data_IF_742206297990
#
_entry.id   IF_742206297990
#
_cell.length_a   1.000
_cell.length_b   1.000
_cell.length_c   1.000
_cell.angle_alpha   90.00
_cell.angle_beta   90.00
_cell.angle_gamma   90.00
#
_symmetry.space_group_name_H-M   'P 1'
#
loop_
_entity.id
_entity.type
_entity.pdbx_description
1 polymer ?
#
# COMPACT_ATOMS: atom_id res chain seq x y z
N UNK A 1 -29.25 -14.17 -16.82
CA UNK A 1 -28.85 -14.26 -18.46
C UNK A 1 -28.12 -15.94 -18.54
N UNK A 2 -28.68 -16.52 -19.10
CA UNK A 2 -28.41 -18.12 -19.21
C UNK A 2 -26.82 -17.66 -20.32
N UNK A 3 -25.94 -18.13 -19.69
CA UNK A 3 -24.67 -18.52 -19.97
C UNK A 3 -24.94 -19.49 -20.93
N UNK A 4 -24.48 -19.73 -22.37
CA UNK A 4 -24.66 -20.51 -23.06
C UNK A 4 -23.63 -22.03 -22.62
N UNK A 5 -24.01 -23.31 -22.56
CA UNK A 5 -23.45 -24.42 -22.43
C UNK A 5 -22.34 -24.42 -22.78
N UNK A 6 -21.92 -23.78 -24.09
CA UNK A 6 -20.76 -24.18 -24.12
C UNK A 6 -19.19 -22.84 -24.38
N UNK A 7 -20.11 -21.68 -23.62
CA UNK A 7 -19.04 -21.07 -22.44
C UNK A 7 -19.26 -21.32 -21.30
N UNK A 8 -19.73 -22.02 -20.32
CA UNK A 8 -19.68 -22.56 -18.99
C UNK A 8 -18.36 -23.58 -19.42
N UNK A 9 -18.57 -24.84 -20.44
CA UNK A 9 -17.84 -25.86 -20.61
C UNK A 9 -16.22 -24.99 -20.87
N UNK A 10 -16.01 -24.20 -21.99
CA UNK A 10 -14.95 -23.53 -21.97
C UNK A 10 -14.64 -22.85 -21.03
N UNK A 11 -15.07 -22.15 -20.10
CA UNK A 11 -14.50 -21.72 -18.80
C UNK A 11 -13.87 -22.63 -17.93
N UNK A 12 -14.92 -23.89 -17.53
CA UNK A 12 -14.54 -25.07 -16.84
C UNK A 12 -13.00 -25.43 -17.23
N UNK A 13 -12.98 -25.59 -18.71
CA UNK A 13 -11.51 -26.42 -19.41
C UNK A 13 -10.46 -26.01 -19.16
N UNK A 14 -10.56 -24.08 -19.70
CA UNK A 14 -9.73 -23.20 -18.90
C UNK A 14 -9.10 -23.41 -17.07
N UNK A 15 -10.61 -23.21 -16.83
CA UNK A 15 -10.07 -23.12 -15.05
C UNK A 15 -8.92 -24.47 -14.98
N UNK A 16 -9.38 -25.93 -15.48
CA UNK A 16 -8.81 -27.10 -15.03
C UNK A 16 -7.25 -26.78 -15.33
N UNK A 17 -7.42 -26.72 -16.82
CA UNK A 17 -6.13 -26.56 -17.13
C UNK A 17 -4.94 -25.60 -16.56
N UNK A 18 -5.35 -24.03 -16.10
CA UNK A 18 -4.50 -23.41 -15.03
C UNK A 18 -4.26 -23.87 -13.82
N UNK A 19 -5.52 -24.76 -13.06
CA UNK A 19 -5.54 -25.33 -11.99
C UNK A 19 -4.05 -26.66 -11.85
N UNK A 20 -3.99 -27.16 -12.60
CA UNK A 20 -3.04 -28.25 -13.02
C UNK A 20 -1.47 -27.72 -13.62
N UNK A 21 -1.61 -26.17 -13.68
CA UNK A 21 -0.23 -25.72 -14.19
C UNK A 21 0.36 -25.10 -12.67
N UNK A 22 -0.32 -25.07 -11.70
CA UNK A 22 0.01 -24.46 -10.55
C UNK A 22 0.30 -25.06 -9.24
N UNK A 23 0.81 -25.17 -8.48
CA UNK A 23 1.52 -26.30 -6.99
C UNK A 23 1.55 -25.28 -6.24
N UNK A 24 1.04 -25.05 -5.40
CA UNK A 24 1.33 -24.72 -3.80
C UNK A 24 1.77 -25.22 -2.64
N UNK A 25 2.94 -25.38 -2.04
CA UNK A 25 3.55 -25.71 -1.12
C UNK A 25 3.28 -24.98 0.14
N UNK A 26 2.35 -24.94 1.21
CA UNK A 26 2.42 -24.08 1.85
C UNK A 26 3.59 -24.23 3.14
N UNK A 27 3.83 -22.92 3.77
CA UNK A 27 5.01 -23.39 4.86
C UNK A 27 4.54 -23.62 6.25
N UNK A 28 5.60 -24.23 7.24
CA UNK A 28 5.32 -24.49 8.70
C UNK A 28 6.35 -23.88 9.29
N UNK A 29 6.08 -22.82 10.49
CA UNK A 29 7.32 -22.19 11.21
C UNK A 29 8.31 -23.39 11.94
N UNK A 30 7.64 -24.85 12.29
CA UNK A 30 7.66 -25.64 13.11
C UNK A 30 8.62 -26.83 12.59
N UNK A 31 8.79 -26.64 11.04
CA UNK A 31 9.47 -27.42 10.02
C UNK A 31 11.12 -26.63 10.38
N UNK A 32 12.44 -27.26 10.45
CA UNK A 32 13.49 -26.69 10.55
C UNK A 32 13.68 -25.91 9.18
N UNK A 33 13.04 -26.16 7.95
CA UNK A 33 13.61 -25.66 6.53
C UNK A 33 11.99 -24.53 5.92
N UNK A 34 11.04 -24.01 7.14
CA UNK A 34 10.02 -23.81 7.34
C UNK A 34 9.49 -23.84 6.32
N UNK A 35 9.34 -25.49 5.16
CA UNK A 35 8.69 -26.13 4.65
C UNK A 35 8.74 -27.82 5.06
N UNK A 36 7.66 -28.51 5.39
CA UNK A 36 8.10 -30.27 5.25
C UNK A 36 8.26 -30.86 3.94
N UNK A 37 7.63 -30.17 2.82
CA UNK A 37 8.17 -30.99 1.56
C UNK A 37 9.27 -30.27 1.13
N UNK A 38 9.51 -29.06 1.21
CA UNK A 38 10.66 -28.43 0.28
C UNK A 38 11.87 -28.26 1.24
N UNK A 39 12.64 -28.92 1.23
CA UNK A 39 14.15 -28.33 1.71
C UNK A 39 15.19 -27.97 1.30
N UNK A 40 15.90 -26.87 1.88
CA UNK A 40 16.75 -25.96 1.34
C UNK A 40 18.36 -26.50 2.12
N UNK A 41 19.10 -26.97 1.62
CA UNK A 41 20.42 -27.16 2.18
C UNK A 41 21.34 -26.22 2.18
N UNK A 42 21.55 -25.11 1.25
CA UNK A 42 22.23 -23.71 1.26
C UNK A 42 22.73 -23.48 -0.09
N UNK A 43 22.63 -24.44 -0.81
CA UNK A 43 22.71 -24.81 -2.06
C UNK A 43 21.74 -25.11 -3.36
N UNK A 44 21.31 -26.41 -2.58
CA UNK A 44 20.40 -27.06 -3.98
C UNK A 44 18.74 -26.95 -3.03
N UNK A 45 17.40 -27.14 -3.71
CA UNK A 45 16.08 -27.24 -3.14
C UNK A 45 15.68 -28.80 -3.51
N UNK A 46 15.64 -29.38 -2.75
CA UNK A 46 15.14 -30.96 -2.65
C UNK A 46 13.49 -30.53 -2.48
N UNK A 47 12.96 -30.95 -3.33
CA UNK A 47 10.85 -31.37 -3.32
C UNK A 47 10.78 -32.77 -3.06
N UNK A 48 9.76 -32.85 -2.07
CA UNK A 48 9.34 -34.30 -2.12
C UNK A 48 7.93 -34.47 -2.48
N UNK A 49 8.02 -34.93 -3.23
CA UNK A 49 6.73 -35.74 -4.26
C UNK A 49 5.79 -36.82 -3.20
N UNK A 50 4.15 -36.25 -3.97
CA UNK A 50 3.22 -37.24 -3.57
C UNK A 50 3.97 -38.48 -3.25
N UNK A 51 4.51 -38.53 -4.22
CA UNK A 51 4.68 -40.48 -4.48
C UNK A 51 6.06 -40.86 -3.59
N UNK A 52 6.54 -39.80 -3.17
CA UNK A 52 7.37 -40.20 -2.07
C UNK A 52 8.85 -39.66 -3.03
N UNK A 53 8.76 -39.83 -3.65
CA UNK A 53 10.05 -39.40 -4.95
C UNK A 53 10.83 -38.14 -4.10
N UNK A 54 12.11 -37.87 -4.60
CA UNK A 54 12.62 -36.59 -4.47
C UNK A 54 13.21 -36.07 -5.77
N UNK A 55 12.84 -35.16 -6.06
CA UNK A 55 13.19 -33.83 -6.97
C UNK A 55 13.89 -33.23 -6.78
N UNK A 56 15.53 -32.60 -7.37
CA UNK A 56 16.22 -32.00 -6.71
C UNK A 56 16.72 -30.75 -7.72
N UNK A 57 16.54 -29.69 -7.26
CA UNK A 57 16.83 -28.46 -8.31
C UNK A 57 18.20 -27.93 -7.63
N UNK A 58 19.41 -28.26 -8.53
CA UNK A 58 20.70 -27.66 -8.43
C UNK A 58 20.35 -26.41 -8.23
N UNK A 59 21.72 -25.93 -6.96
CA UNK A 59 22.33 -24.44 -7.44
C UNK A 59 21.14 -23.25 -7.61
N UNK A 60 20.24 -23.27 -6.56
CA UNK A 60 19.25 -23.34 -6.64
C UNK A 60 19.43 -21.54 -5.80
N UNK A 61 18.82 -20.67 -6.24
CA UNK A 61 18.94 -18.66 -6.14
C UNK A 61 17.76 -18.55 -6.62
N UNK A 62 17.17 -17.54 -5.77
CA UNK A 62 16.43 -16.45 -5.89
C UNK A 62 16.75 -15.10 -6.02
N UNK A 63 15.99 -15.04 -7.37
CA UNK A 63 16.34 -13.69 -8.10
C UNK A 63 16.55 -11.92 -7.21
N UNK A 64 16.05 -12.27 -6.14
CA UNK A 64 15.95 -11.20 -5.40
C UNK A 64 15.59 -11.93 -3.72
N UNK A 65 15.80 -11.25 -2.91
CA UNK A 65 15.59 -10.99 -1.43
C UNK A 65 16.26 -12.86 -1.08
N UNK A 66 17.55 -12.67 -1.79
CA UNK A 66 18.29 -14.12 -1.39
C UNK A 66 18.87 -14.17 -0.21
N UNK A 67 19.20 -12.95 0.35
CA UNK A 67 19.82 -13.12 1.61
C UNK A 67 18.81 -13.33 2.89
N UNK A 68 18.14 -12.66 2.49
CA UNK A 68 16.52 -12.86 3.35
C UNK A 68 16.18 -14.44 3.66
N UNK A 69 16.31 -14.84 2.10
CA UNK A 69 16.08 -16.37 2.38
C UNK A 69 17.12 -17.38 2.72
N UNK A 70 18.10 -17.17 2.43
CA UNK A 70 19.52 -17.61 3.47
C UNK A 70 19.27 -17.67 5.09
N UNK A 71 18.97 -16.32 5.08
CA UNK A 71 18.97 -16.13 6.71
C UNK A 71 17.65 -16.89 7.68
N UNK A 72 16.84 -17.72 6.82
CA UNK A 72 15.89 -17.80 7.42
C UNK A 72 16.61 -19.31 7.93
N UNK A 73 17.25 -20.06 7.48
CA UNK A 73 18.25 -21.54 7.34
C UNK A 73 19.20 -21.37 8.86
N UNK A 74 19.88 -19.70 8.73
CA UNK A 74 20.82 -19.84 9.88
C UNK A 74 19.92 -18.88 11.07
N UNK A 75 18.78 -18.57 10.98
CA UNK A 75 18.16 -18.13 12.25
C UNK A 75 17.97 -18.92 13.33
N UNK A 76 17.67 -18.36 14.69
CA UNK A 76 17.25 -18.99 15.92
C UNK A 76 16.07 -19.84 15.45
N UNK A 77 15.51 -21.17 15.86
CA UNK A 77 14.19 -21.92 15.28
C UNK A 77 13.12 -20.59 15.67
N UNK A 78 13.42 -19.87 16.43
CA UNK A 78 11.94 -19.13 17.36
C UNK A 78 11.73 -17.79 16.00
N UNK A 79 12.52 -17.38 15.06
CA UNK A 79 12.87 -16.62 14.50
C UNK A 79 12.51 -16.99 12.69
N UNK A 80 12.27 -18.71 12.87
CA UNK A 80 12.22 -19.18 11.28
C UNK A 80 10.82 -18.26 11.02
N UNK A 81 10.73 -18.11 9.66
CA UNK A 81 9.49 -17.84 9.17
C UNK A 81 8.99 -19.24 8.10
N UNK A 82 7.77 -19.47 8.10
CA UNK A 82 6.86 -20.21 6.89
C UNK A 82 7.36 -20.12 5.51
N UNK A 83 7.79 -20.92 4.67
CA UNK A 83 8.06 -20.42 3.41
C UNK A 83 7.27 -21.19 2.73
N UNK A 84 6.38 -20.15 1.89
CA UNK A 84 5.35 -21.40 0.88
C UNK A 84 5.80 -21.14 -0.20
N UNK A 85 6.08 -22.64 -0.76
CA UNK A 85 6.70 -22.60 -2.64
C UNK A 85 5.67 -22.62 -3.45
N UNK A 86 5.71 -22.17 -4.60
CA UNK A 86 4.52 -22.08 -5.66
C UNK A 86 5.77 -22.64 -6.75
N UNK A 87 5.27 -23.27 -7.59
CA UNK A 87 5.55 -23.72 -8.67
C UNK A 87 4.70 -23.82 -9.79
N UNK A 88 5.32 -23.13 -10.88
CA UNK A 88 4.45 -22.88 -12.15
C UNK A 88 4.71 -23.36 -13.55
N UNK A 89 4.06 -23.84 -13.78
CA UNK A 89 4.39 -24.46 -15.10
C UNK A 89 4.46 -23.89 -16.32
N UNK A 90 4.70 -23.57 -16.65
CA UNK A 90 4.83 -22.02 -18.30
C UNK A 90 5.15 -22.42 -19.45
N UNK A 91 4.95 -22.43 -20.55
CA UNK A 91 5.31 -22.48 -22.09
C UNK A 91 5.70 -20.95 -22.39
N UNK A 92 6.82 -20.85 -22.96
CA UNK A 92 7.14 -19.77 -24.12
C UNK A 92 6.63 -20.02 -25.22
N UNK A 93 6.95 -19.05 -26.05
CA UNK A 93 6.63 -18.10 -27.75
C UNK A 93 7.01 -19.49 -28.49
N UNK A 94 8.34 -20.38 -28.38
CA UNK A 94 8.45 -21.60 -29.12
C UNK A 94 7.68 -22.71 -28.50
N UNK A 95 6.85 -22.71 -27.39
CA UNK A 95 6.50 -23.95 -26.85
C UNK A 95 7.02 -24.85 -26.21
N UNK A 96 8.58 -23.86 -25.73
CA UNK A 96 8.97 -25.36 -24.85
C UNK A 96 8.63 -24.63 -23.45
N UNK A 97 8.73 -26.06 -22.37
CA UNK A 97 8.62 -25.43 -21.17
C UNK A 97 9.07 -25.04 -20.15
N UNK A 98 8.96 -24.77 -19.35
CA UNK A 98 9.83 -24.02 -18.00
C UNK A 98 8.87 -23.88 -16.84
N UNK A 99 9.53 -24.36 -15.47
CA UNK A 99 8.95 -24.19 -14.16
C UNK A 99 9.40 -22.81 -13.74
N UNK A 100 8.92 -21.83 -13.42
CA UNK A 100 8.93 -21.17 -12.30
C UNK A 100 8.23 -21.51 -10.67
N UNK A 101 9.58 -21.40 -10.43
CA UNK A 101 9.92 -21.35 -8.66
C UNK A 101 9.41 -20.05 -7.56
N UNK A 102 8.61 -20.06 -7.33
CA UNK A 102 8.66 -18.77 -6.25
C UNK A 102 8.71 -19.14 -4.92
N UNK A 103 9.23 -18.15 -4.18
CA UNK A 103 9.09 -18.23 -2.81
C UNK A 103 8.32 -16.85 -1.78
N UNK A 104 7.25 -17.23 -1.16
CA UNK A 104 6.67 -16.31 -0.51
C UNK A 104 7.22 -16.75 0.71
N UNK A 105 7.95 -15.24 1.54
CA UNK A 105 8.32 -14.83 3.08
C UNK A 105 8.17 -13.86 3.06
N UNK A 106 7.64 -13.83 4.61
CA UNK A 106 7.57 -12.32 5.37
C UNK A 106 8.44 -11.14 5.49
N UNK A 107 8.93 -10.28 4.46
CA UNK A 107 9.77 -9.49 5.21
C UNK A 107 9.74 -8.54 5.91
N UNK A 108 10.70 -8.05 6.94
CA UNK A 108 10.54 -7.15 8.20
C UNK A 108 10.13 -5.74 7.59
N UNK A 109 9.62 -5.42 7.88
CA UNK A 109 9.38 -4.11 7.88
C UNK A 109 10.63 -3.56 8.50
N UNK A 110 11.01 -2.19 7.85
CA UNK A 110 12.10 -1.23 8.26
C UNK A 110 11.69 -0.08 9.11
N UNK A 111 12.38 -0.17 9.88
CA UNK A 111 11.60 1.22 10.88
C UNK A 111 12.28 2.55 11.56
N UNK A 112 12.55 3.01 10.95
CA UNK A 112 13.66 4.37 11.18
C UNK A 112 13.34 4.84 12.23
N UNK A 113 13.79 5.48 13.51
CA UNK A 113 13.17 6.33 14.23
C UNK A 113 13.74 7.56 14.82
N UNK A 114 14.70 7.67 13.27
CA UNK A 114 15.57 9.09 13.43
C UNK A 114 14.69 10.05 12.57
N UNK A 115 13.65 11.10 13.05
CA UNK A 115 12.84 11.95 12.38
C UNK A 115 13.84 13.23 11.85
N UNK A 116 14.89 13.69 11.79
CA UNK A 116 15.65 14.84 11.72
C UNK A 116 15.16 15.13 10.38
N UNK A 117 15.31 14.34 9.26
CA UNK A 117 15.39 14.77 7.99
C UNK A 117 13.22 14.91 7.25
N UNK A 118 13.14 14.81 8.46
CA UNK A 118 11.64 15.11 7.79
C UNK A 118 10.81 14.03 6.66
N UNK A 119 9.44 14.21 6.60
CA UNK A 119 8.79 13.45 5.55
C UNK A 119 8.31 13.13 4.49
N UNK A 120 8.44 12.38 3.23
CA UNK A 120 7.43 12.40 2.14
C UNK A 120 6.31 11.89 2.38
N UNK A 121 5.12 12.67 2.74
CA UNK A 121 3.64 12.75 2.78
C UNK A 121 2.87 12.19 1.30
N UNK A 122 1.68 11.20 1.47
CA UNK A 122 0.91 11.04 0.28
C UNK A 122 -0.64 11.05 0.66
N UNK A 123 -1.51 12.02 -0.30
CA UNK A 123 -2.64 11.36 -0.33
C UNK A 123 -2.82 10.78 -1.41
N UNK A 124 -3.74 9.75 -1.51
CA UNK A 124 -3.84 8.69 -2.59
C UNK A 124 -5.52 8.85 -3.11
N UNK A 125 -5.48 9.25 -4.73
CA UNK A 125 -6.96 9.47 -5.24
C UNK A 125 -6.82 8.15 -6.31
N UNK A 126 -7.88 7.41 -6.60
CA UNK A 126 -8.07 6.60 -8.06
C UNK A 126 -7.33 6.94 -9.31
N UNK A 127 -7.13 8.19 -9.51
CA UNK A 127 -6.50 8.83 -10.80
C UNK A 127 -5.01 9.85 -10.65
N UNK A 128 -4.76 9.97 -9.20
CA UNK A 128 -3.38 10.63 -9.07
C UNK A 128 -2.90 10.34 -7.84
N UNK A 129 -1.59 10.84 -7.26
CA UNK A 129 -0.81 10.93 -5.78
C UNK A 129 -0.72 12.12 -5.74
N UNK A 130 -1.26 12.67 -4.63
CA UNK A 130 -0.36 13.99 -4.17
C UNK A 130 0.78 13.59 -3.20
N UNK A 131 1.79 14.43 -3.42
CA UNK A 131 2.91 14.49 -2.58
C UNK A 131 2.94 15.44 -2.10
N UNK A 132 3.67 16.00 -0.85
CA UNK A 132 4.07 17.00 0.16
C UNK A 132 5.42 16.22 0.86
N UNK A 133 6.41 17.04 0.58
CA UNK A 133 7.70 16.59 1.26
C UNK A 133 7.85 17.96 2.54
N UNK A 134 8.13 17.47 3.76
CA UNK A 134 7.92 18.47 4.69
C UNK A 134 9.63 17.86 5.34
N UNK A 135 10.54 19.35 6.17
CA UNK A 135 11.46 19.02 7.14
C UNK A 135 10.60 18.37 8.33
N UNK A 136 11.28 18.58 9.38
CA UNK A 136 11.50 17.86 10.71
C UNK A 136 10.77 18.71 11.31
N UNK A 137 10.46 20.30 10.84
CA UNK A 137 9.79 21.39 11.39
C UNK A 137 8.40 21.53 11.05
N UNK A 138 8.09 21.01 9.90
CA UNK A 138 7.00 20.52 9.45
C UNK A 138 6.64 21.67 8.27
N UNK A 139 7.94 22.17 7.88
CA UNK A 139 7.77 23.29 6.53
C UNK A 139 7.58 22.42 5.26
N UNK A 140 7.12 23.17 4.50
CA UNK A 140 6.44 22.50 3.47
C UNK A 140 7.95 22.86 2.40
N UNK A 141 8.44 21.75 1.91
CA UNK A 141 10.10 21.78 1.07
C UNK A 141 9.28 21.54 -0.43
N UNK A 142 8.47 21.09 -0.98
CA UNK A 142 8.20 20.40 -2.29
C UNK A 142 6.61 19.87 -2.14
N UNK A 143 6.28 19.62 -3.17
CA UNK A 143 4.57 19.25 -3.31
C UNK A 143 5.27 18.82 -5.04
N UNK A 144 4.40 17.80 -5.18
CA UNK A 144 3.52 16.77 -6.93
C UNK A 144 2.83 16.25 -6.81
N UNK A 145 2.00 15.92 -7.94
CA UNK A 145 1.16 15.45 -8.47
C UNK A 145 1.58 14.91 -9.53
N UNK A 146 1.13 13.23 -9.52
CA UNK A 146 1.11 12.63 -10.24
C UNK A 146 0.01 12.27 -10.75
N UNK A 147 -0.16 12.23 -11.59
CA UNK A 147 -1.50 11.39 -12.58
C UNK A 147 -1.37 10.15 -13.09
N UNK A 148 -1.91 9.42 -12.97
CA UNK A 148 -2.37 8.54 -14.14
C UNK A 148 -4.00 8.04 -13.70
N UNK A 149 -4.05 6.84 -15.21
CA UNK A 149 -5.36 6.63 -15.57
C UNK A 149 -5.32 4.72 -15.48
N UNK A 150 -6.31 4.50 -14.52
CA UNK A 150 -5.95 3.47 -14.81
C UNK A 150 -7.94 2.86 -14.93
N UNK A 151 -9.09 3.62 -15.23
CA UNK A 151 -9.48 3.32 -16.31
C UNK A 151 -9.66 2.37 -17.55
N UNK A 152 -10.62 1.13 -17.55
CA UNK A 152 -10.16 0.33 -18.77
C UNK A 152 -8.84 -0.35 -18.83
N UNK A 153 -8.05 0.10 -17.85
CA UNK A 153 -6.91 -0.96 -17.61
C UNK A 153 -7.17 -2.03 -17.55
N UNK A 154 -6.04 -3.77 -17.79
CA UNK A 154 -5.90 -4.48 -17.71
C UNK A 154 -5.17 -4.96 -16.32
N UNK A 155 -5.66 -6.13 -15.89
CA UNK A 155 -4.77 -6.32 -14.29
C UNK A 155 -3.33 -5.97 -14.45
N UNK A 156 -2.58 -6.37 -15.76
CA UNK A 156 -1.32 -6.23 -15.61
C UNK A 156 -0.89 -4.98 -16.29
N UNK A 157 -1.64 -4.17 -16.82
CA UNK A 157 -1.92 -2.51 -17.35
C UNK A 157 -1.70 -1.59 -15.87
N UNK A 158 -2.81 -1.99 -15.11
CA UNK A 158 -2.46 -1.45 -13.52
C UNK A 158 -1.25 -1.57 -12.97
N UNK A 159 -0.66 -2.97 -13.41
CA UNK A 159 0.46 -3.02 -12.41
C UNK A 159 1.44 -1.46 -12.44
N UNK A 160 1.41 -2.03 -13.86
CA UNK A 160 2.79 -1.61 -14.77
C UNK A 160 2.47 0.60 -14.11
N UNK A 161 1.62 0.95 -14.58
CA UNK A 161 1.04 1.88 -14.47
C UNK A 161 1.65 1.96 -12.97
N UNK A 162 1.22 1.53 -11.95
CA UNK A 162 1.25 1.81 -10.55
C UNK A 162 2.69 2.13 -10.20
N UNK A 163 3.15 0.70 -10.93
CA UNK A 163 4.73 1.04 -10.68
C UNK A 163 5.42 2.22 -11.46
N UNK A 164 5.30 3.04 -12.32
CA UNK A 164 5.98 3.74 -12.83
C UNK A 164 5.74 5.04 -12.11
N UNK A 165 4.04 5.35 -11.52
CA UNK A 165 4.20 6.14 -10.63
C UNK A 165 4.91 5.85 -9.04
N UNK A 166 4.95 4.85 -8.58
CA UNK A 166 5.53 4.70 -7.03
C UNK A 166 7.32 5.19 -7.58
N UNK A 167 7.59 4.27 -8.81
CA UNK A 167 8.99 4.88 -9.00
C UNK A 167 9.33 6.31 -8.75
N UNK A 168 8.30 6.91 -8.72
CA UNK A 168 8.48 8.68 -8.88
C UNK A 168 8.48 8.95 -7.15
N UNK A 169 7.60 8.12 -6.52
CA UNK A 169 7.79 8.62 -4.75
C UNK A 169 9.16 7.96 -4.46
N UNK A 170 9.46 6.60 -4.95
CA UNK A 170 10.48 5.64 -4.09
C UNK A 170 11.73 6.40 -4.47
N UNK A 171 12.10 6.78 -5.67
CA UNK A 171 13.73 7.42 -6.08
C UNK A 171 13.75 8.93 -4.98
N UNK A 172 12.91 9.58 -4.45
CA UNK A 172 13.17 10.62 -3.74
C UNK A 172 12.85 10.38 -2.32
N UNK A 173 12.28 9.32 -1.44
CA UNK A 173 12.87 9.02 -0.29
C UNK A 173 14.21 8.42 0.42
N UNK A 174 14.88 7.65 -0.75
CA UNK A 174 16.21 7.36 -0.33
C UNK A 174 17.30 8.20 -0.12
N UNK A 175 17.49 9.02 -1.69
CA UNK A 175 17.97 10.25 -1.98
C UNK A 175 17.81 11.55 -0.85
N UNK A 176 16.68 11.43 0.42
CA UNK A 176 16.62 12.45 1.10
C UNK A 176 16.74 11.96 2.47
N UNK A 177 16.77 10.17 2.80
CA UNK A 177 16.85 9.52 3.79
C UNK A 177 15.53 9.78 4.52
N UNK A 178 14.16 10.67 4.01
CA UNK A 178 12.96 10.72 4.20
C UNK A 178 12.07 9.35 4.23
N UNK A 179 11.32 9.24 5.60
CA UNK A 179 10.17 8.59 5.55
C UNK A 179 8.71 8.84 4.56
N UNK A 180 8.54 7.42 4.33
CA UNK A 180 6.72 8.14 3.27
C UNK A 180 5.74 7.31 4.58
N UNK A 181 4.47 8.27 4.71
CA UNK A 181 3.24 8.57 4.74
C UNK A 181 2.53 8.70 4.31
N UNK A 182 1.33 7.85 4.76
CA UNK A 182 0.28 8.18 4.25
C UNK A 182 -1.18 7.76 4.90
N UNK A 183 -2.04 7.49 4.02
CA UNK A 183 -3.35 7.51 5.47
C UNK A 183 -3.75 5.73 5.19
N UNK A 184 -3.83 5.31 6.76
CA UNK A 184 -4.42 4.17 6.77
C UNK A 184 -6.10 4.35 6.38
N UNK A 185 -6.18 3.75 5.19
CA UNK A 185 -7.46 3.35 4.25
C UNK A 185 -7.93 2.04 4.70
N UNK A 186 -8.85 1.96 5.71
CA UNK A 186 -9.73 1.27 6.02
C UNK A 186 -10.67 0.81 4.87
N UNK A 187 -10.49 -0.10 4.02
CA UNK A 187 -11.28 -0.37 2.86
C UNK A 187 -12.76 -1.51 3.33
N UNK A 188 -12.31 -2.23 4.76
CA UNK A 188 -13.34 -2.78 5.33
C UNK A 188 -14.80 -1.81 5.23
N UNK A 189 -14.68 -0.47 6.06
CA UNK A 189 -15.20 0.63 6.01
C UNK A 189 -16.19 0.90 4.74
N UNK A 190 -17.72 0.35 4.61
CA UNK A 190 -18.63 0.52 2.97
C UNK A 190 -18.58 1.85 3.20
N UNK A 191 -17.79 2.53 1.72
CA UNK A 191 -17.95 3.67 1.43
C UNK A 191 -19.67 4.09 1.78
N UNK A 192 -20.11 5.30 1.74
CA UNK A 192 -21.65 5.40 1.92
C UNK A 192 -21.65 5.66 0.34
N UNK A 193 -22.97 4.96 -0.47
CA UNK A 193 -23.15 4.69 -1.93
C UNK A 193 -23.50 6.50 -2.17
N UNK A 194 -22.77 6.96 -2.98
CA UNK A 194 -23.25 8.33 -3.64
C UNK A 194 -24.62 8.00 -4.52
N UNK A 195 -25.33 8.93 -4.12
CA UNK A 195 -26.70 9.02 -4.61
C UNK A 195 -26.57 9.28 -6.20
N UNK A 196 -25.44 9.54 -7.01
CA UNK A 196 -25.88 9.68 -8.47
C UNK A 196 -24.89 9.22 -9.37
N UNK A 197 -25.21 8.35 -10.34
CA UNK A 197 -24.23 8.03 -11.20
C UNK A 197 -24.78 6.35 -11.21
N UNK A 198 -23.72 5.60 -12.37
CA UNK A 198 -23.61 4.33 -12.80
C UNK A 198 -23.57 3.18 -11.56
N UNK A 199 -24.14 2.91 -10.49
CA UNK A 199 -23.77 2.71 -9.03
C UNK A 199 -22.86 1.56 -9.24
N UNK A 200 -22.43 0.82 -10.18
CA UNK A 200 -21.83 -0.70 -9.89
C UNK A 200 -20.34 -0.66 -10.10
N UNK A 201 -20.03 0.04 -11.41
CA UNK A 201 -19.07 0.65 -12.09
C UNK A 201 -18.28 1.13 -11.06
N UNK A 202 -18.50 2.33 -10.97
CA UNK A 202 -17.67 3.44 -9.80
C UNK A 202 -17.35 2.54 -8.25
N UNK A 203 -18.19 1.77 -7.64
CA UNK A 203 -17.69 1.27 -6.75
C UNK A 203 -16.66 0.52 -6.23
N UNK A 204 -16.80 -0.86 -7.28
CA UNK A 204 -15.64 -1.53 -7.07
C UNK A 204 -14.40 -1.00 -7.80
N UNK A 205 -14.34 -0.55 -9.05
CA UNK A 205 -12.91 0.13 -9.23
C UNK A 205 -12.67 0.82 -8.26
N UNK A 206 -12.79 1.44 -7.63
CA UNK A 206 -12.44 2.53 -5.87
C UNK A 206 -12.01 1.71 -5.19
N UNK A 207 -12.48 1.21 -4.39
CA UNK A 207 -11.51 0.02 -4.37
C UNK A 207 -11.16 -1.03 -4.35
N UNK A 208 -11.19 -1.81 -5.39
CA UNK A 208 -10.39 -2.77 -5.59
C UNK A 208 -8.72 -2.02 -6.11
N UNK A 209 -8.59 -0.16 -6.50
CA UNK A 209 -7.41 0.44 -7.01
C UNK A 209 -6.83 0.63 -5.78
N UNK A 210 -7.51 1.34 -4.70
CA UNK A 210 -6.92 1.63 -3.73
C UNK A 210 -6.52 0.24 -2.91
N UNK A 211 -6.71 -0.80 -2.48
CA UNK A 211 -6.57 -1.73 -2.55
C UNK A 211 -5.27 -2.03 -2.89
N UNK A 212 -5.12 -2.01 -4.64
CA UNK A 212 -4.07 -2.27 -4.73
C UNK A 212 -3.08 -1.44 -4.92
N UNK A 213 -3.40 0.15 -4.81
CA UNK A 213 -2.08 0.76 -4.59
C UNK A 213 -1.85 0.88 -2.88
N UNK A 214 -2.51 0.96 -2.50
CA UNK A 214 -1.55 0.85 -0.90
C UNK A 214 -0.94 -0.75 -0.94
N UNK A 215 -1.46 -1.75 -1.15
CA UNK A 215 -0.40 -2.90 -1.44
C UNK A 215 0.96 -3.32 -1.99
N UNK A 216 0.74 -1.88 -3.07
CA UNK A 216 1.85 -1.61 -4.55
C UNK A 216 2.89 -0.64 -3.60
N UNK A 217 2.33 0.18 -2.53
CA UNK A 217 3.74 0.64 -1.68
C UNK A 217 4.07 0.14 -0.93
N UNK A 218 3.25 -0.34 -0.36
CA UNK A 218 3.92 -0.98 1.12
C UNK A 218 4.64 -2.49 0.79
N UNK A 219 4.72 -3.00 -0.18
CA UNK A 219 5.54 -3.94 -0.85
C UNK A 219 6.97 -3.00 -1.70
N UNK A 220 6.96 -1.79 -2.02
CA UNK A 220 7.74 -1.42 -2.61
C UNK A 220 8.66 -0.52 -1.61
N UNK A 221 8.21 0.00 0.05
CA UNK A 221 8.76 0.51 0.61
C UNK A 221 9.72 -0.73 1.75
N UNK A 222 8.83 -1.79 1.34
CA UNK A 222 9.82 -2.98 2.44
C UNK A 222 10.96 -3.83 1.38
N UNK A 223 10.50 -3.56 0.12
CA UNK A 223 11.95 -3.88 -1.02
C UNK A 223 13.08 -3.14 -0.78
N UNK A 224 12.61 -1.77 -0.81
CA UNK A 224 14.16 -0.68 -1.00
C UNK A 224 14.28 -0.21 0.71
N UNK A 225 13.70 -1.22 1.55
CA UNK A 225 13.79 -0.56 2.95
C UNK A 225 13.88 1.00 3.59
N UNK A 226 12.29 1.30 3.19
CA UNK A 226 12.51 2.73 3.41
C UNK A 226 10.86 2.44 4.27
N UNK A 227 11.70 3.64 5.23
CA UNK A 227 10.29 3.69 6.59
C UNK A 227 9.10 3.98 6.12
N UNK A 228 8.19 3.65 6.15
CA UNK A 228 6.45 3.89 6.32
C UNK A 228 5.79 3.60 7.31
N UNK A 229 4.62 4.94 7.50
CA UNK A 229 4.12 5.00 8.30
C UNK A 229 2.73 4.87 7.91
N UNK A 230 1.30 4.79 8.24
CA UNK A 230 -0.19 4.88 8.09
C UNK A 230 -0.65 5.94 9.26
N UNK A 231 -0.79 6.73 8.84
CA UNK A 231 -1.60 7.11 9.72
C UNK A 231 -3.16 7.57 9.92
N UNK A 232 -4.03 7.64 10.77
CA UNK A 232 -5.85 7.72 11.00
C UNK A 232 -5.97 9.09 9.96
N UNK A 233 -7.02 8.56 8.59
CA UNK A 233 -7.17 9.44 7.69
C UNK A 233 -8.54 10.40 8.37
N UNK A 234 -8.47 10.54 9.18
CA UNK A 234 -9.99 11.54 9.89
C UNK A 234 -9.53 13.33 9.76
N UNK A 235 -10.34 13.58 9.29
CA UNK A 235 -10.37 15.48 9.04
C UNK A 235 -9.12 15.46 7.76
N UNK A 236 -8.15 14.88 7.55
CA UNK A 236 -6.82 15.11 7.18
C UNK A 236 -7.26 16.29 6.05
N UNK A 237 -8.14 16.15 4.17
CA UNK A 237 -8.52 17.06 3.71
C UNK A 237 -9.79 17.91 4.25
N UNK A 238 -10.17 18.15 5.13
CA UNK A 238 -11.15 18.95 6.06
C UNK A 238 -9.81 20.30 6.16
N UNK A 239 -9.14 19.70 7.37
CA UNK A 239 -7.80 20.61 7.85
C UNK A 239 -6.87 21.04 6.60
N UNK A 240 -6.41 20.24 5.95
CA UNK A 240 -5.77 20.90 4.03
C UNK A 240 -6.60 21.82 3.81
N UNK A 241 -7.58 21.39 3.28
CA UNK A 241 -8.49 22.82 2.50
C UNK A 241 -8.68 23.79 3.82
N UNK A 242 -8.63 23.96 4.86
CA UNK A 242 -8.96 25.16 5.58
C UNK A 242 -7.56 26.04 5.86
N UNK A 243 -6.74 24.97 6.04
CA UNK A 243 -5.32 25.79 7.34
C UNK A 243 -4.65 26.06 5.76
N UNK A 244 -4.46 25.63 4.93
CA UNK A 244 -3.02 24.82 4.25
C UNK A 244 -3.00 25.43 2.78
N UNK A 245 -4.40 25.49 2.19
CA UNK A 245 -4.44 25.16 0.79
C UNK A 245 -4.38 26.68 -0.14
N UNK A 246 -5.40 27.59 0.73
CA UNK A 246 -5.34 28.96 0.68
C UNK A 246 -3.82 29.81 1.44
N UNK A 247 -3.22 29.04 2.21
CA UNK A 247 -1.90 29.45 2.81
C UNK A 247 -1.01 29.52 1.48
N UNK A 248 -0.76 28.26 0.74
CA UNK A 248 0.05 28.02 0.13
C UNK A 248 -0.22 28.37 -1.30
N UNK A 249 -1.65 27.91 -1.71
CA UNK A 249 -1.96 28.08 -3.02
C UNK A 249 -1.66 27.20 -3.83
N UNK A 250 -2.29 25.69 -3.19
CA UNK A 250 -2.12 24.66 -3.32
C UNK A 250 -3.45 23.85 -3.71
N UNK A 251 -3.97 22.64 -4.29
CA UNK A 251 -4.47 21.84 -4.55
C UNK A 251 -5.21 21.46 -3.16
N UNK A 252 -6.30 20.78 -2.91
CA UNK A 252 -7.51 20.37 -2.24
C UNK A 252 -6.05 19.02 -1.54
N UNK A 253 -6.01 18.22 -2.36
CA UNK A 253 -5.03 17.15 -2.43
C UNK A 253 -3.68 17.09 -2.13
N UNK A 254 -2.96 18.48 -2.51
CA UNK A 254 -1.66 18.28 -1.75
C UNK A 254 -1.46 18.99 -0.54
N UNK A 255 -2.63 19.86 -0.20
CA UNK A 255 -2.79 20.14 0.97
C UNK A 255 -3.30 19.06 2.12
N UNK A 256 -4.30 18.47 1.47
CA UNK A 256 -4.49 16.60 2.54
C UNK A 256 -3.40 16.08 2.85
N UNK A 257 -2.28 16.31 1.36
CA UNK A 257 -0.69 15.05 1.70
C UNK A 257 -0.07 16.22 2.53
N UNK A 258 -0.20 17.27 2.59
CA UNK A 258 0.91 17.89 3.34
C UNK A 258 0.06 18.26 4.45
N UNK A 259 -1.10 17.77 5.00
CA UNK A 259 -1.76 17.19 6.63
C UNK A 259 -1.51 16.05 7.25
N UNK A 260 -1.60 15.00 6.56
CA UNK A 260 -1.17 13.93 6.36
C UNK A 260 0.84 13.80 7.02
N UNK A 261 1.33 14.27 6.01
CA UNK A 261 2.81 14.39 6.56
C UNK A 261 3.08 15.25 8.06
N UNK A 262 2.01 16.15 8.19
CA UNK A 262 2.61 17.04 9.93
C UNK A 262 1.70 15.59 10.92
N UNK A 263 0.61 15.48 10.73
CA UNK A 263 0.23 14.36 11.81
C UNK A 263 1.11 12.98 11.68
N UNK A 264 1.88 12.79 10.68
CA UNK A 264 2.79 11.46 11.09
C UNK A 264 4.14 11.72 11.13
N UNK A 265 4.31 13.61 11.83
CA UNK A 265 5.57 13.84 12.31
C UNK A 265 4.98 14.19 13.43
N UNK A 266 3.57 14.60 14.10
CA UNK A 266 3.25 14.26 15.05
C UNK A 266 3.55 15.74 15.79
N UNK A 267 3.13 16.93 14.80
CA UNK A 267 2.81 18.23 14.66
C UNK A 267 1.76 18.89 14.78
N UNK A 268 0.90 18.01 15.47
CA UNK A 268 -0.24 18.45 15.63
C UNK A 268 -0.78 19.60 16.44
N UNK A 269 -0.15 20.51 16.75
CA UNK A 269 0.08 22.24 17.15
C UNK A 269 -0.41 22.99 15.81
N UNK A 270 0.28 22.20 14.75
CA UNK A 270 0.21 23.29 13.47
C UNK A 270 -1.36 23.02 12.91
N UNK A 271 -2.09 21.93 13.30
CA UNK A 271 -3.40 21.38 12.47
C UNK A 271 -4.59 22.14 14.06
N UNK A 272 -4.25 22.64 14.81
CA UNK A 272 -5.20 23.71 15.26
C UNK A 272 -5.57 24.96 14.57
N UNK A 273 -6.72 25.22 14.29
CA UNK A 273 -6.78 26.55 13.49
C UNK A 273 -6.84 28.04 14.65
N UNK A 274 -5.98 29.02 14.36
CA UNK A 274 -6.62 30.01 15.07
C UNK A 274 -7.82 30.67 14.99
N UNK A 275 -7.77 31.45 16.92
CA UNK A 275 -9.15 32.72 16.53
C UNK A 275 -9.45 33.37 15.32
N UNK A 276 -8.53 33.63 14.49
CA UNK A 276 -8.58 34.76 13.59
C UNK A 276 -9.36 33.59 12.42
N UNK A 277 -9.03 32.29 12.29
CA UNK A 277 -9.08 31.83 11.14
C UNK A 277 -11.15 30.95 11.62
N UNK A 278 -10.91 30.88 12.44
CA UNK A 278 -12.48 30.28 13.39
C UNK A 278 -13.41 32.07 12.75
N UNK A 279 -13.24 32.86 13.38
CA UNK A 279 -13.79 33.87 12.56
C UNK A 279 -14.07 34.13 11.75
N UNK A 280 -13.33 34.00 10.60
CA UNK A 280 -14.37 34.25 9.16
C UNK A 280 -14.93 32.64 8.96
N UNK A 281 -15.09 31.85 9.41
CA UNK A 281 -16.34 30.99 9.54
C UNK A 281 -17.94 31.00 10.04
N UNK A 282 -18.62 31.01 9.10
CA UNK A 282 -20.29 31.52 9.60
C UNK A 282 -20.46 30.09 10.69
N UNK A 283 -21.28 30.48 11.46
CA UNK A 283 -21.83 29.23 12.89
C UNK A 283 -22.78 28.82 12.19
N UNK A 284 -23.25 27.80 12.49
CA UNK A 284 -24.75 27.24 12.84
C UNK A 284 -25.16 27.38 13.84
N UNK A 285 -24.63 28.18 15.14
CA UNK A 285 -25.26 28.69 16.02
C UNK A 285 -24.90 30.42 16.73
N UNK A 286 -24.26 30.95 15.83
CA UNK A 286 -23.54 31.98 16.18
C UNK A 286 -21.96 32.27 17.33
N UNK A 287 -21.97 31.35 17.83
CA UNK A 287 -20.53 31.94 18.56
C UNK A 287 -19.66 30.44 18.62
N UNK A 288 -18.02 31.11 18.22
CA UNK A 288 -16.93 30.69 18.42
C UNK A 288 -16.79 29.20 19.24
N UNK A 289 -16.36 28.16 19.06
CA UNK A 289 -16.56 27.45 20.37
C UNK A 289 -14.86 27.64 20.77
N UNK A 290 -14.85 27.38 22.12
CA UNK A 290 -13.14 27.67 22.90
C UNK A 290 -13.12 26.35 22.88
N UNK A 291 -11.48 26.49 22.03
CA UNK A 291 -10.68 24.71 22.29
C UNK A 291 -9.53 24.81 23.14
N UNK A 292 -9.72 24.59 24.75
CA UNK A 292 -8.68 24.48 25.24
C UNK A 292 -8.44 22.88 25.40
N UNK A 293 -7.18 22.49 26.14
CA UNK A 293 -6.96 20.87 26.19
C UNK A 293 -7.48 20.08 25.24
N UNK A 294 -8.07 20.02 24.06
CA UNK A 294 -8.19 18.98 22.90
C UNK A 294 -7.86 18.62 22.43
N UNK A 295 -7.60 17.09 22.23
CA UNK A 295 -6.58 16.55 20.92
C UNK A 295 -7.44 17.42 19.27
N UNK A 296 -6.09 17.40 18.62
CA UNK A 296 -6.62 17.62 17.18
C UNK A 296 -7.76 17.18 16.61
N UNK A 297 -7.62 15.86 16.89
CA UNK A 297 -9.46 15.20 16.33
C UNK A 297 -10.59 15.58 17.01
N UNK A 298 -10.66 15.99 18.45
CA UNK A 298 -11.84 16.22 18.75
C UNK A 298 -11.92 18.07 18.66
N UNK A 299 -11.08 18.98 18.39
CA UNK A 299 -11.32 20.38 18.01
C UNK A 299 -11.79 20.15 15.99
N UNK A 300 -11.26 19.36 15.49
CA UNK A 300 -11.99 18.89 13.91
C UNK A 300 -13.00 18.62 14.09
N UNK A 301 -13.49 17.23 14.66
CA UNK A 301 -15.23 17.28 15.06
C UNK A 301 -15.76 18.00 15.30
N UNK A 302 -15.57 18.77 16.26
CA UNK A 302 -16.13 20.20 16.88
C UNK A 302 -16.68 21.39 15.92
N UNK A 303 -15.60 21.71 14.65
CA UNK A 303 -15.63 22.79 14.27
C UNK A 303 -16.39 21.59 12.82
N UNK A 304 -16.05 21.02 12.48
CA UNK A 304 -17.03 20.08 11.22
C UNK A 304 -18.71 20.49 11.96
N UNK A 305 -19.01 19.73 13.00
CA UNK A 305 -20.32 20.03 13.47
C UNK A 305 -20.52 20.99 13.32
N UNK A 306 -20.07 22.34 13.66
CA UNK A 306 -20.20 23.44 14.16
C UNK A 306 -20.86 24.59 13.21
N UNK A 307 -19.67 24.75 11.93
CA UNK A 307 -19.60 25.09 10.79
C UNK A 307 -19.92 24.51 9.60
N UNK A 308 -20.67 25.34 8.38
CA UNK A 308 -20.92 24.97 7.87
C UNK A 308 -19.87 25.45 6.13
N UNK A 309 -19.50 24.11 5.48
CA UNK A 309 -19.15 24.84 4.21
C UNK A 309 -17.70 24.28 4.46
N UNK A 310 -17.29 23.29 5.72
CA UNK A 310 -15.94 22.91 5.73
C UNK A 310 -15.51 21.69 4.78
#
# INVERSE_FOLDING_TARGET
QKTSKKASNKWRQEFFEKRHQSMSLPGRHTSKYGNFLCKYDGKDLSVTCIDGSVTIFHDFKLPRNEESFQKNFTCKPEDRQSLCYNFILKRDKENKQYLIISVTMKLKAYENSYYGNGAISMDINYDHFALAELDETGKLLDQKLIRFDLMNKSTGQVTNILGAADKHIFDRCPEKDKRLIMEDIDLTIKLPSRKHGNRKGNHHMTLFAYQRIASSIENQSLKREIAFYKIDPAYTSQMGKFLFMRKYGISIHQAAAYTIGLVGLGLYEKLVPDSRMLNLLKTKEGTVPEFSQETYKNIWARITNTFSGI
#
